data_IF_806414688707
#
_entry.id   IF_806414688707
#
_cell.length_a   1.000
_cell.length_b   1.000
_cell.length_c   1.000
_cell.angle_alpha   90.00
_cell.angle_beta   90.00
_cell.angle_gamma   90.00
#
_symmetry.space_group_name_H-M   'P 1'
#
loop_
_entity.id
_entity.type
_entity.pdbx_description
1 polymer ?
#
# COMPACT_ATOMS: atom_id res chain seq x y z
N UNK A 1 -21.19 0.76 -7.47
CA UNK A 1 -20.89 1.54 -8.62
C UNK A 1 -19.49 0.84 -8.85
N UNK A 2 -19.18 0.78 -10.38
CA UNK A 2 -18.05 0.13 -10.76
C UNK A 2 -17.29 1.29 -11.33
N UNK A 3 -16.26 2.05 -10.74
CA UNK A 3 -15.45 2.99 -11.24
C UNK A 3 -14.69 2.77 -12.46
N UNK A 4 -15.01 2.91 -13.42
CA UNK A 4 -14.55 3.12 -14.75
C UNK A 4 -12.82 3.49 -14.52
N UNK A 5 -12.39 3.06 -15.52
CA UNK A 5 -10.40 3.85 -15.81
C UNK A 5 -10.56 5.14 -15.55
N UNK A 6 -11.12 6.28 -15.96
CA UNK A 6 -11.51 7.64 -16.09
C UNK A 6 -11.41 7.77 -14.48
N UNK A 7 -11.76 7.24 -13.89
CA UNK A 7 -12.37 7.14 -12.17
C UNK A 7 -11.39 7.25 -11.66
N UNK A 8 -10.51 5.91 -11.54
CA UNK A 8 -9.65 5.56 -11.31
C UNK A 8 -8.47 6.71 -11.03
N UNK A 9 -7.89 7.21 -12.61
CA UNK A 9 -6.94 7.93 -12.85
C UNK A 9 -7.08 9.00 -12.20
N UNK A 10 -8.50 9.41 -12.14
CA UNK A 10 -9.15 10.71 -11.68
C UNK A 10 -8.15 11.39 -10.11
N UNK A 11 -9.07 10.03 -9.35
CA UNK A 11 -8.64 9.69 -7.92
C UNK A 11 -7.30 9.64 -7.90
N UNK A 12 -6.22 9.16 -8.28
CA UNK A 12 -5.43 8.75 -8.38
C UNK A 12 -4.46 10.40 -8.57
N UNK A 13 -4.54 10.77 -9.56
CA UNK A 13 -4.21 11.64 -9.87
C UNK A 13 -4.98 13.20 -8.39
N UNK A 14 -5.67 12.95 -8.04
CA UNK A 14 -6.24 14.37 -7.05
C UNK A 14 -5.37 13.53 -5.48
N UNK A 15 -5.11 12.10 -5.50
CA UNK A 15 -4.30 11.86 -4.33
C UNK A 15 -2.74 12.19 -4.27
N UNK A 16 -2.05 11.86 -5.44
CA UNK A 16 -0.92 12.07 -6.13
C UNK A 16 -0.42 13.82 -5.33
N UNK A 17 -1.40 14.36 -5.90
CA UNK A 17 -1.25 16.10 -5.51
C UNK A 17 -1.38 16.71 -4.62
N UNK A 18 -2.32 15.71 -4.04
CA UNK A 18 -1.98 16.56 -2.58
C UNK A 18 -1.08 16.23 -1.64
N UNK A 19 -0.97 14.53 -1.87
CA UNK A 19 0.19 14.08 -1.33
C UNK A 19 1.64 14.77 -1.32
N UNK A 20 1.74 15.32 -2.71
CA UNK A 20 3.56 16.53 -3.34
C UNK A 20 3.11 17.24 -2.82
N UNK A 21 2.15 18.18 -2.55
CA UNK A 21 1.68 19.31 -1.87
C UNK A 21 1.71 19.31 -0.51
N UNK A 22 1.80 18.51 0.27
CA UNK A 22 1.73 17.96 2.02
C UNK A 22 3.08 17.56 1.94
N UNK A 23 3.83 17.00 1.26
CA UNK A 23 4.86 16.21 1.61
C UNK A 23 6.14 17.35 1.60
N UNK A 24 6.10 17.63 0.57
CA UNK A 24 7.32 18.51 -0.51
C UNK A 24 6.77 19.87 0.16
N UNK A 25 5.56 20.36 -0.11
CA UNK A 25 5.39 22.32 0.24
C UNK A 25 5.11 23.04 -0.71
N UNK A 26 6.55 23.85 -0.76
CA UNK A 26 6.79 24.64 -2.03
C UNK A 26 7.36 24.56 -3.32
N UNK A 27 8.45 23.10 -2.55
CA UNK A 27 8.85 22.82 -3.86
C UNK A 27 8.94 21.80 -4.79
N UNK A 28 6.84 21.63 -4.43
CA UNK A 28 6.12 21.27 -5.70
C UNK A 28 6.57 22.19 -6.94
N UNK A 29 6.70 23.14 -7.00
CA UNK A 29 6.70 24.09 -8.46
C UNK A 29 7.73 23.89 -8.64
N UNK A 30 8.96 24.09 -8.01
CA UNK A 30 10.24 24.13 -8.37
C UNK A 30 10.87 23.13 -9.38
N UNK A 31 11.22 24.17 -10.41
CA UNK A 31 11.47 23.58 -11.93
C UNK A 31 12.86 22.83 -11.88
N UNK A 32 13.27 22.76 -10.44
CA UNK A 32 14.84 22.08 -10.63
C UNK A 32 14.74 21.37 -9.43
N UNK A 33 13.52 20.56 -9.41
CA UNK A 33 13.47 19.27 -8.60
C UNK A 33 13.20 18.13 -9.04
N UNK A 34 14.04 16.96 -8.77
CA UNK A 34 14.10 16.25 -8.80
C UNK A 34 12.91 15.04 -8.10
N UNK A 35 12.00 14.94 -8.88
CA UNK A 35 10.74 13.51 -8.40
C UNK A 35 11.33 12.22 -9.43
N UNK A 36 12.01 11.59 -9.22
CA UNK A 36 12.24 10.28 -9.79
C UNK A 36 11.10 8.92 -8.82
N UNK A 37 10.89 9.00 -8.07
CA UNK A 37 10.29 8.13 -7.39
C UNK A 37 9.02 8.85 -6.46
N UNK A 38 8.05 8.47 -6.73
CA UNK A 38 7.37 8.28 -5.37
C UNK A 38 7.00 8.06 -4.25
N UNK A 39 7.96 8.59 -2.59
CA UNK A 39 7.74 7.91 -1.73
C UNK A 39 7.01 7.01 -1.20
N UNK A 40 7.06 6.09 -1.41
CA UNK A 40 5.80 5.15 -1.18
C UNK A 40 5.63 4.96 0.45
N UNK A 41 6.70 5.07 1.45
CA UNK A 41 6.56 4.58 2.51
C UNK A 41 6.08 5.84 3.36
N UNK A 42 6.46 7.24 3.04
CA UNK A 42 6.21 8.32 3.28
C UNK A 42 4.30 8.81 3.25
N UNK A 43 3.71 8.24 1.54
CA UNK A 43 2.71 8.35 1.50
C UNK A 43 2.05 7.45 2.28
N UNK A 44 2.22 5.73 2.13
CA UNK A 44 1.69 4.94 3.41
C UNK A 44 1.31 5.43 4.56
N UNK A 45 2.28 5.70 5.31
CA UNK A 45 2.53 6.02 6.82
C UNK A 45 1.89 7.75 7.36
N UNK A 46 2.90 8.51 6.53
CA UNK A 46 2.67 9.43 6.99
C UNK A 46 1.45 10.31 6.71
N UNK A 47 1.05 10.14 5.49
CA UNK A 47 -0.27 10.43 4.46
C UNK A 47 -1.13 9.95 4.51
N UNK A 48 -1.18 8.79 4.39
CA UNK A 48 -2.56 7.74 4.37
C UNK A 48 -2.51 6.99 6.53
N UNK A 49 -2.09 7.49 6.72
CA UNK A 49 -1.53 6.96 8.20
C UNK A 49 -1.63 5.35 8.66
N UNK A 50 -1.56 4.94 7.73
CA UNK A 50 -0.97 3.36 7.56
C UNK A 50 0.37 2.69 8.26
N UNK A 51 -0.29 1.62 8.92
CA UNK A 51 0.64 0.76 9.78
C UNK A 51 1.48 -0.38 9.05
N UNK A 52 2.55 -0.25 8.58
CA UNK A 52 3.56 -1.22 7.63
C UNK A 52 4.14 -2.21 8.30
N UNK A 53 3.82 -3.57 8.28
CA UNK A 53 4.48 -4.67 8.74
C UNK A 53 4.92 -5.73 8.05
N UNK A 54 5.34 -6.86 8.59
CA UNK A 54 5.73 -7.93 7.79
C UNK A 54 5.42 -9.06 8.47
N UNK A 55 5.18 -9.74 7.58
CA UNK A 55 4.69 -11.11 7.83
C UNK A 55 4.94 -12.21 7.09
N UNK A 56 5.44 -13.60 6.96
CA UNK A 56 5.48 -14.67 6.24
C UNK A 56 3.87 -15.05 5.67
N UNK A 57 3.72 -14.42 4.18
CA UNK A 57 2.30 -14.76 4.01
C UNK A 57 1.70 -15.67 3.47
N UNK A 58 3.03 -16.26 2.51
CA UNK A 58 2.22 -17.55 1.74
C UNK A 58 4.05 -18.71 2.19
N UNK A 59 3.74 -19.95 1.82
CA UNK A 59 5.07 -20.29 1.72
C UNK A 59 5.62 -20.58 0.25
N UNK A 60 5.14 -20.01 -0.61
CA UNK A 60 5.27 -19.84 -1.76
C UNK A 60 5.47 -18.84 -2.48
N UNK A 61 5.00 -17.26 -1.41
CA UNK A 61 5.81 -16.53 -2.40
C UNK A 61 4.66 -15.94 -3.03
N UNK A 62 3.34 -16.45 -3.00
CA UNK A 62 2.35 -15.83 -4.16
C UNK A 62 1.22 -14.77 -3.85
N UNK A 63 1.46 -15.08 -2.20
CA UNK A 63 0.79 -13.71 -1.54
C UNK A 63 1.91 -12.50 -0.80
N UNK A 64 1.65 -11.39 -1.75
CA UNK A 64 2.91 -10.72 -1.43
C UNK A 64 2.52 -9.49 -0.58
N UNK A 65 1.52 -9.20 -0.27
CA UNK A 65 0.51 -7.97 1.03
C UNK A 65 -1.24 -8.24 0.90
N UNK A 66 -0.97 -8.03 2.41
CA UNK A 66 -2.38 -7.93 2.80
C UNK A 66 -2.85 -6.51 3.03
N UNK A 67 -4.33 -6.35 3.64
CA UNK A 67 -3.90 -4.69 3.71
C UNK A 67 -5.61 -5.31 4.62
N UNK A 68 -6.05 -4.63 6.14
CA UNK A 68 -6.92 -4.77 6.44
C UNK A 68 -7.83 -3.86 6.70
N UNK A 69 -9.44 -3.53 6.34
CA UNK A 69 -9.85 -2.66 6.69
C UNK A 69 -10.67 -2.71 7.93
N UNK A 70 -10.54 -3.50 8.78
CA UNK A 70 -11.61 -3.24 10.23
C UNK A 70 -10.25 -4.69 10.86
N UNK A 71 -10.76 -4.99 12.50
CA UNK A 71 -9.67 -5.61 13.40
C UNK A 71 -10.21 -6.72 12.85
N UNK A 72 -9.48 -8.05 12.69
CA UNK A 72 -9.42 -9.41 12.10
C UNK A 72 -8.39 -9.94 11.94
N UNK A 73 -8.74 -11.62 11.86
CA UNK A 73 -7.59 -12.72 11.93
C UNK A 73 -7.42 -12.60 10.33
N UNK A 74 -6.22 -13.50 10.12
CA UNK A 74 -5.54 -14.57 8.99
C UNK A 74 -4.71 -15.38 9.46
N UNK A 75 -4.91 -16.23 8.57
CA UNK A 75 -4.12 -17.83 8.94
C UNK A 75 -3.59 -17.80 7.99
N UNK A 76 -1.87 -18.00 8.50
CA UNK A 76 -0.82 -18.23 7.76
C UNK A 76 -0.43 -19.31 8.51
N UNK A 77 0.16 -20.26 6.83
CA UNK A 77 1.16 -21.67 7.24
C UNK A 77 2.56 -21.10 7.09
N UNK A 78 3.03 -22.06 8.41
CA UNK A 78 4.59 -22.09 8.54
C UNK A 78 5.24 -23.43 9.11
N UNK A 79 5.94 -23.95 7.78
CA UNK A 79 6.06 -25.49 8.19
C UNK A 79 4.66 -26.60 8.46
N UNK A 80 4.00 -26.04 7.01
CA UNK A 80 2.52 -26.82 7.46
C UNK A 80 1.54 -26.75 8.54
N UNK A 81 1.99 -25.51 9.52
CA UNK A 81 1.02 -25.61 10.56
C UNK A 81 0.70 -23.85 10.62
N UNK A 82 -0.71 -24.08 10.74
CA UNK A 82 -1.65 -22.82 10.35
C UNK A 82 -1.09 -21.97 11.97
N UNK A 83 -1.10 -20.48 11.59
CA UNK A 83 -0.91 -19.37 12.59
C UNK A 83 -2.29 -18.71 12.41
N UNK A 84 -2.54 -17.71 13.05
CA UNK A 84 -3.62 -16.44 13.17
C UNK A 84 -3.11 -15.52 13.36
N UNK A 85 -2.57 -14.65 12.47
CA UNK A 85 -2.31 -13.28 12.35
C UNK A 85 -3.09 -12.40 12.62
N UNK A 86 -3.30 -11.58 13.85
CA UNK A 86 -4.39 -10.35 14.40
C UNK A 86 -3.78 -9.09 13.37
N UNK A 87 -5.05 -9.09 12.79
CA UNK A 87 -4.53 -7.67 11.86
C UNK A 87 -5.46 -6.73 12.73
N UNK A 88 -5.26 -5.49 12.83
CA UNK A 88 -6.04 -3.81 12.86
C UNK A 88 -6.34 -3.24 11.48
N UNK A 89 -7.37 -2.33 11.81
CA UNK A 89 -8.00 -1.45 11.31
C UNK A 89 -6.48 -0.90 10.15
N UNK A 90 -6.85 -0.10 9.39
CA UNK A 90 -5.12 0.41 8.23
C UNK A 90 -4.25 -0.30 8.60
N UNK A 91 -4.26 -1.51 8.22
CA UNK A 91 -3.02 -2.29 8.86
C UNK A 91 -2.67 -3.16 7.02
N UNK A 92 -1.46 -2.69 6.91
CA UNK A 92 -0.66 -2.94 5.25
C UNK A 92 0.39 -4.43 6.38
N UNK A 93 0.40 -5.24 5.46
CA UNK A 93 1.30 -6.49 5.92
C UNK A 93 1.90 -7.15 4.35
N UNK A 94 3.33 -6.49 4.55
CA UNK A 94 4.36 -6.79 3.62
C UNK A 94 4.79 -8.36 3.34
N UNK A 95 4.90 -9.74 2.49
CA UNK A 95 5.93 -10.53 2.74
C UNK A 95 7.17 -10.16 3.42
N UNK A 96 7.88 -11.13 4.55
CA UNK A 96 8.87 -10.85 5.02
C UNK A 96 9.90 -11.08 4.02
N UNK A 97 9.84 -11.69 2.92
CA UNK A 97 10.69 -11.48 1.85
C UNK A 97 11.56 -10.43 1.32
N UNK A 98 10.32 -8.45 1.59
CA UNK A 98 10.51 -8.05 1.18
C UNK A 98 11.15 -7.13 2.75
N UNK A 99 11.22 -7.33 3.86
CA UNK A 99 11.89 -6.84 4.66
C UNK A 99 12.92 -6.73 4.55
N UNK A 100 14.50 -5.39 4.23
CA UNK A 100 15.45 -5.05 4.00
C UNK A 100 15.91 -5.38 2.98
N UNK A 101 15.03 -4.95 1.96
CA UNK A 101 15.85 -5.81 0.17
C UNK A 101 16.39 -4.17 -0.21
N UNK A 102 17.43 -4.31 -0.78
CA UNK A 102 18.37 -3.83 -1.42
C UNK A 102 17.86 -2.61 -2.36
N UNK A 103 18.28 -1.32 -2.21
CA UNK A 103 17.54 -0.57 -2.82
C UNK A 103 17.75 -0.67 -4.42
N UNK A 104 16.90 -0.16 -5.42
CA UNK A 104 16.97 -0.23 -6.59
C UNK A 104 17.08 -2.08 -7.23
N UNK A 105 17.00 -3.07 -5.96
CA UNK A 105 16.85 -4.45 -6.66
C UNK A 105 15.68 -4.64 -7.07
N UNK A 106 15.59 -5.79 -7.63
CA UNK A 106 14.23 -6.63 -8.09
C UNK A 106 13.11 -6.57 -7.28
N UNK A 107 13.12 -6.96 -6.02
CA UNK A 107 12.49 -7.29 -4.21
C UNK A 107 12.21 -5.66 -4.40
N UNK A 108 13.34 -4.88 -3.84
CA UNK A 108 12.94 -3.36 -3.94
C UNK A 108 11.36 -2.83 -4.59
N UNK A 109 11.83 -3.09 -6.26
CA UNK A 109 10.41 -2.19 -7.12
C UNK A 109 9.45 -3.64 -6.74
N UNK A 110 9.40 -4.61 -6.42
CA UNK A 110 8.29 -5.62 -6.00
C UNK A 110 7.73 -4.94 -5.20
N UNK A 111 8.17 -4.82 -4.33
CA UNK A 111 7.75 -4.18 -2.49
C UNK A 111 7.21 -2.73 -3.00
N UNK A 112 7.78 -2.26 -4.08
CA UNK A 112 7.41 -0.71 -4.38
C UNK A 112 5.67 -0.80 -4.54
N UNK A 113 5.46 -1.62 -5.70
CA UNK A 113 4.50 -2.05 -6.68
C UNK A 113 3.67 -2.43 -5.47
N UNK A 114 3.99 -3.35 -4.66
CA UNK A 114 3.15 -3.93 -3.90
C UNK A 114 2.34 -3.26 -2.59
N UNK A 115 3.16 -1.96 -2.38
CA UNK A 115 3.31 -0.99 -1.25
C UNK A 115 2.03 -0.27 -1.78
N UNK A 116 1.86 0.23 -3.11
CA UNK A 116 1.44 0.91 -3.71
C UNK A 116 0.14 -0.16 -4.06
N UNK A 117 -0.26 -1.20 -4.43
CA UNK A 117 -1.39 -1.98 -4.24
C UNK A 117 -2.24 -1.85 -3.30
N UNK A 118 -1.91 -2.24 -2.31
CA UNK A 118 -2.28 -2.18 -1.07
C UNK A 118 -2.52 -0.87 -0.37
N UNK A 119 -1.86 0.03 -0.27
CA UNK A 119 -2.89 1.63 -0.65
C UNK A 119 -3.77 2.07 -1.39
N UNK A 120 -3.77 1.62 -2.82
CA UNK A 120 -5.02 1.81 -3.29
C UNK A 120 -6.47 1.30 -2.76
N UNK A 121 -6.41 0.12 -2.30
CA UNK A 121 -7.07 -0.76 -1.64
C UNK A 121 -7.85 0.08 -0.68
N UNK A 122 -6.55 0.48 0.22
CA UNK A 122 -7.12 1.13 1.56
C UNK A 122 -7.54 2.83 0.56
N UNK A 123 -7.09 3.51 -0.32
CA UNK A 123 -7.94 4.87 -0.69
C UNK A 123 -9.52 4.39 -1.00
N UNK A 124 -9.71 3.44 -2.05
CA UNK A 124 -10.83 2.74 -2.83
C UNK A 124 -11.59 2.83 -1.28
N UNK A 125 -11.37 1.90 -0.50
CA UNK A 125 -12.18 1.41 0.53
C UNK A 125 -13.24 2.24 1.18
N UNK A 126 -12.27 3.72 1.47
CA UNK A 126 -12.92 4.86 2.23
C UNK A 126 -13.30 5.87 1.24
N UNK A 127 -13.81 5.40 -0.27
CA UNK A 127 -14.56 6.33 -0.58
C UNK A 127 -15.89 5.83 -0.48
N UNK A 128 -17.06 6.85 -0.05
CA UNK A 128 -18.59 6.15 0.04
C UNK A 128 -18.86 5.15 -1.04
N UNK A 129 -18.88 5.75 -2.73
CA UNK A 129 -19.25 5.34 -3.55
C UNK A 129 -18.52 3.66 -3.95
N UNK A 130 -17.97 3.43 -3.44
CA UNK A 130 -17.02 2.32 -3.68
C UNK A 130 -17.12 1.08 -2.76
N UNK A 131 -17.43 1.85 -1.36
CA UNK A 131 -17.61 0.77 -0.44
C UNK A 131 -18.38 -0.61 -0.41
N UNK A 132 -17.62 -1.71 -0.74
CA UNK A 132 -18.69 -2.92 -0.44
C UNK A 132 -18.98 -2.89 -2.15
N UNK A 133 -17.97 -2.54 -3.10
CA UNK A 133 -17.95 -3.04 -4.47
C UNK A 133 -16.56 -3.40 -4.85
N UNK A 134 -16.06 -3.33 -3.80
CA UNK A 134 -14.33 -3.80 -3.99
C UNK A 134 -14.01 -4.75 -2.63
N UNK A 135 -13.56 -5.58 -3.60
CA UNK A 135 -13.40 -7.09 -3.25
C UNK A 135 -12.16 -7.43 -3.66
#
# INVERSE_FOLDING_TARGET
>A
MILSRFDLEAVASAITKDFFQVYYGDEVENPNRFVLMTPMNALAKDYLGLRVSYAPLSPDGSICGLTAYSDMSYTIRIDQQPYAIQLKRNQVILDTCFHNCERNSGLFRRRRFTLAHECAHQILFQLPYVSGCFL
#
